data_IF_709152529760
#
_entry.id   IF_709152529760
#
_cell.length_a   1.000
_cell.length_b   1.000
_cell.length_c   1.000
_cell.angle_alpha   90.00
_cell.angle_beta   90.00
_cell.angle_gamma   90.00
#
_symmetry.space_group_name_H-M   'P 1'
#
loop_
_entity.id
_entity.type
_entity.pdbx_description
1 polymer ?
#
# COMPACT_ATOMS: atom_id res chain seq x y z
N UNK A 1 12.03 14.81 7.44
CA UNK A 1 11.38 14.20 8.83
C UNK A 1 9.79 14.19 8.15
N UNK A 2 9.90 13.00 7.97
CA UNK A 2 8.05 12.58 7.44
C UNK A 2 7.94 11.23 8.31
N UNK A 3 7.09 11.33 9.10
CA UNK A 3 7.15 10.24 10.05
C UNK A 3 4.98 10.88 10.07
N UNK A 4 4.28 10.47 9.30
CA UNK A 4 3.18 11.42 8.87
C UNK A 4 1.87 9.64 8.64
N UNK A 5 2.63 8.51 8.51
CA UNK A 5 1.63 7.98 8.75
C UNK A 5 1.12 6.58 9.64
N UNK A 6 1.21 6.72 11.00
CA UNK A 6 1.03 5.41 11.65
C UNK A 6 -0.37 5.83 12.23
N UNK A 7 -0.95 7.47 11.98
CA UNK A 7 -2.04 7.51 12.98
C UNK A 7 -3.15 7.65 11.64
N UNK A 8 -3.10 7.73 10.39
CA UNK A 8 -3.36 8.27 8.93
C UNK A 8 -4.26 6.68 8.75
N UNK A 9 -5.25 6.79 7.86
CA UNK A 9 -5.97 5.92 7.42
C UNK A 9 -5.27 6.13 5.50
N UNK A 10 -4.72 5.20 5.17
CA UNK A 10 -4.46 5.23 3.87
C UNK A 10 -5.60 4.80 2.83
N UNK A 11 -5.59 5.30 1.57
CA UNK A 11 -6.57 5.43 0.76
C UNK A 11 -5.93 5.03 -0.55
N UNK A 12 -6.47 4.39 -1.55
CA UNK A 12 -6.34 4.94 -3.11
C UNK A 12 -6.52 5.59 -3.59
N UNK A 13 -6.25 6.45 -4.67
CA UNK A 13 -5.95 7.89 -4.88
C UNK A 13 -7.70 7.16 -6.01
N UNK A 14 -8.76 8.57 -6.17
CA UNK A 14 -9.68 7.86 -7.05
C UNK A 14 -9.20 7.56 -8.30
N UNK A 15 -7.81 8.26 -9.22
CA UNK A 15 -7.45 7.99 -10.53
C UNK A 15 -6.63 6.91 -10.44
N UNK A 16 -6.14 5.70 -9.41
CA UNK A 16 -5.34 4.87 -9.20
C UNK A 16 -6.06 3.43 -9.67
N UNK A 17 -5.99 2.86 -10.18
CA UNK A 17 -6.62 1.03 -9.93
C UNK A 17 -5.46 -0.21 -9.76
N UNK A 18 -5.81 -0.69 -8.90
CA UNK A 18 -5.11 -1.95 -8.85
C UNK A 18 -5.97 -2.78 -9.28
N UNK A 19 -5.73 -3.78 -10.16
CA UNK A 19 -6.28 -4.48 -10.83
C UNK A 19 -5.06 -6.03 -11.50
N UNK A 20 -5.79 -7.35 -11.46
CA UNK A 20 -5.33 -8.39 -11.94
C UNK A 20 -4.95 -8.23 -13.99
N UNK A 21 -4.06 -8.67 -13.94
CA UNK A 21 -4.31 -8.43 -15.62
C UNK A 21 -3.79 -9.86 -15.67
N UNK A 22 -5.11 -10.33 -16.02
CA UNK A 22 -5.03 -12.16 -16.67
C UNK A 22 -4.01 -12.71 -17.75
N UNK A 23 -3.82 -11.75 -18.89
CA UNK A 23 -3.17 -11.96 -20.14
C UNK A 23 -1.80 -12.16 -19.71
N UNK A 24 -1.25 -11.28 -18.72
CA UNK A 24 0.09 -11.40 -18.64
C UNK A 24 0.34 -11.97 -17.29
N UNK A 25 -0.22 -12.65 -16.27
CA UNK A 25 -0.75 -13.31 -15.09
C UNK A 25 -0.27 -12.53 -13.91
N UNK A 26 -0.24 -11.06 -13.86
CA UNK A 26 0.15 -10.34 -12.93
C UNK A 26 -0.69 -8.86 -12.42
N UNK A 27 -0.23 -8.94 -10.96
CA UNK A 27 -1.22 -7.37 -10.80
C UNK A 27 -0.54 -6.22 -11.14
N UNK A 28 -1.16 -4.98 -11.37
CA UNK A 28 -1.09 -3.91 -11.77
C UNK A 28 -1.68 -2.53 -10.82
N UNK A 29 -0.83 -1.86 -11.08
CA UNK A 29 -1.37 -0.65 -9.94
C UNK A 29 -1.63 0.73 -11.30
N UNK A 30 -2.23 1.03 -11.45
CA UNK A 30 -2.05 1.92 -12.45
C UNK A 30 -2.34 3.40 -12.52
N UNK A 31 -1.49 4.68 -12.64
CA UNK A 31 -2.15 5.61 -11.90
C UNK A 31 -2.27 7.02 -13.00
N UNK A 32 -2.41 7.78 -12.89
CA UNK A 32 -2.46 9.01 -14.02
C UNK A 32 -1.59 9.23 -14.85
N UNK A 33 -0.04 9.06 -14.22
CA UNK A 33 0.73 9.36 -15.40
C UNK A 33 1.79 7.97 -14.86
N UNK A 34 1.82 6.82 -14.23
CA UNK A 34 2.64 5.93 -14.39
C UNK A 34 1.84 4.91 -13.92
N UNK A 35 2.42 3.52 -14.22
CA UNK A 35 1.81 2.33 -14.56
C UNK A 35 3.13 1.02 -13.56
N UNK A 36 2.46 0.61 -12.22
CA UNK A 36 3.60 -0.11 -11.37
C UNK A 36 3.08 -1.68 -11.52
N UNK A 37 4.25 -2.44 -11.79
CA UNK A 37 3.70 -3.57 -11.42
C UNK A 37 4.26 -4.12 -9.73
N UNK A 38 3.26 -4.26 -8.67
CA UNK A 38 3.73 -4.42 -7.48
C UNK A 38 4.28 -5.95 -7.52
N UNK A 39 5.16 -5.88 -6.21
CA UNK A 39 5.60 -7.32 -5.58
C UNK A 39 4.77 -7.94 -4.22
N UNK A 40 4.87 -8.85 -4.19
CA UNK A 40 3.67 -9.25 -3.30
C UNK A 40 3.68 -8.68 -2.08
N UNK A 41 4.61 -8.08 -1.57
CA UNK A 41 4.26 -7.02 -0.53
C UNK A 41 3.66 -5.49 -0.68
N UNK A 42 4.43 -5.21 -2.02
CA UNK A 42 3.74 -3.79 -2.45
C UNK A 42 2.06 -4.41 -2.20
N UNK A 43 1.50 -5.28 -2.83
CA UNK A 43 0.45 -5.94 -3.43
C UNK A 43 -0.76 -6.01 -2.54
N UNK A 44 -0.06 -6.70 -1.15
CA UNK A 44 -0.73 -6.79 -0.31
C UNK A 44 -1.34 -5.43 0.77
N UNK A 45 0.28 -4.91 0.72
CA UNK A 45 -0.16 -3.48 1.48
C UNK A 45 -1.24 -3.02 0.90
N UNK A 46 -0.93 -2.76 -0.55
CA UNK A 46 -1.80 -1.68 -1.25
C UNK A 46 -3.90 -1.89 -1.13
N UNK A 47 -3.71 -3.38 -1.03
CA UNK A 47 -4.94 -4.06 -0.81
C UNK A 47 -5.69 -3.75 0.23
N UNK A 48 -4.70 -3.49 1.35
CA UNK A 48 -5.03 -2.90 2.83
C UNK A 48 -5.49 -1.38 3.16
N UNK A 49 -5.45 -0.96 1.77
CA UNK A 49 -5.64 0.55 2.17
C UNK A 49 -6.70 1.19 1.32
N UNK A 50 -7.96 0.03 2.31
CA UNK A 50 -9.21 0.70 2.19
C UNK A 50 -10.08 2.41 3.04
N UNK A 51 -8.79 2.51 3.42
CA UNK A 51 -8.93 4.02 4.80
C UNK A 51 -9.93 3.55 5.63
N UNK A 52 -9.82 2.43 6.14
CA UNK A 52 -10.62 2.00 7.21
C UNK A 52 -9.80 1.91 8.35
N UNK A 53 -8.42 1.08 8.02
CA UNK A 53 -7.30 0.71 9.14
C UNK A 53 -6.35 2.03 9.08
N UNK A 54 -5.63 2.02 9.82
CA UNK A 54 -4.29 2.81 10.14
C UNK A 54 -3.20 2.50 9.89
N UNK A 55 -2.30 3.03 9.29
CA UNK A 55 -1.08 2.51 8.37
C UNK A 55 -0.56 1.46 9.81
N UNK A 56 -0.20 1.97 10.95
CA UNK A 56 -0.28 1.31 12.04
C UNK A 56 -0.65 -0.35 11.72
N UNK A 57 -2.00 -0.33 12.08
CA UNK A 57 -2.78 -1.26 11.90
C UNK A 57 -2.08 -2.43 11.19
N UNK A 58 -2.44 -2.24 9.83
CA UNK A 58 -1.79 -2.38 8.43
C UNK A 58 -0.49 -3.14 8.54
N UNK A 59 0.45 -2.30 8.76
CA UNK A 59 1.77 -2.93 9.27
C UNK A 59 1.95 -4.02 10.34
N UNK A 60 1.38 -3.73 11.39
CA UNK A 60 1.10 -4.43 12.58
C UNK A 60 0.41 -6.17 12.09
N UNK A 61 -0.80 -5.64 11.60
CA UNK A 61 -1.30 -6.68 10.69
C UNK A 61 -0.40 -8.17 9.81
N UNK A 62 0.35 -7.32 8.49
CA UNK A 62 1.38 -7.57 7.62
C UNK A 62 2.41 -8.07 8.36
N UNK A 63 2.90 -7.52 9.16
CA UNK A 63 3.98 -8.13 9.80
C UNK A 63 3.96 -9.45 10.82
N UNK A 64 2.33 -9.88 11.39
CA UNK A 64 1.89 -10.94 11.67
C UNK A 64 2.03 -11.90 10.82
N UNK A 65 1.72 -11.69 9.81
CA UNK A 65 1.30 -12.59 8.70
C UNK A 65 2.59 -13.35 8.82
N UNK A 66 2.53 -15.05 9.03
CA UNK A 66 3.67 -16.02 8.48
C UNK A 66 4.26 -16.26 7.33
N UNK A 67 3.39 -16.35 6.26
CA UNK A 67 3.60 -16.28 4.76
C UNK A 67 4.47 -15.08 3.97
N UNK A 68 4.65 -14.39 4.93
CA UNK A 68 5.82 -13.18 4.29
C UNK A 68 6.57 -13.31 5.53
N UNK A 69 7.47 -13.94 5.13
CA UNK A 69 9.00 -14.33 5.95
C UNK A 69 9.42 -13.17 5.88
N UNK A 70 10.25 -12.94 6.94
CA UNK A 70 11.13 -11.28 6.80
C UNK A 70 10.33 -10.03 6.68
N UNK A 71 8.98 -10.31 6.83
CA UNK A 71 8.31 -8.72 6.58
C UNK A 71 8.06 -8.28 7.99
N UNK A 72 8.78 -6.85 8.29
CA UNK A 72 8.39 -5.99 9.46
C UNK A 72 7.71 -5.15 9.23
N UNK A 73 7.31 -4.13 10.18
CA UNK A 73 6.31 -3.23 10.15
C UNK A 73 6.85 -2.00 9.61
N UNK A 74 8.31 -1.83 9.62
CA UNK A 74 8.93 -0.64 8.87
C UNK A 74 8.66 -1.01 7.28
N UNK A 75 9.02 -2.56 7.20
CA UNK A 75 9.12 -2.47 5.19
C UNK A 75 7.67 -2.15 4.68
N UNK A 76 6.45 -2.50 5.77
CA UNK A 76 4.92 -1.87 5.33
C UNK A 76 5.12 -0.51 5.05
N UNK A 77 5.55 0.50 6.35
CA UNK A 77 5.53 1.73 6.19
C UNK A 77 6.26 2.64 5.29
N UNK A 78 7.19 2.06 5.01
CA UNK A 78 8.31 2.75 4.18
C UNK A 78 7.20 2.18 2.40
N UNK A 79 6.81 1.44 2.06
CA UNK A 79 5.61 1.12 0.89
C UNK A 79 4.73 2.06 1.13
N UNK A 80 4.28 2.03 2.00
CA UNK A 80 2.88 3.11 2.80
C UNK A 80 3.58 4.96 2.35
N UNK A 81 4.69 5.08 2.41
CA UNK A 81 5.46 6.56 2.88
C UNK A 81 5.58 6.59 1.06
N UNK A 82 6.40 5.67 0.47
CA UNK A 82 6.83 5.78 -1.24
C UNK A 82 5.39 6.04 -1.77
N UNK A 83 4.67 5.34 -1.78
CA UNK A 83 3.48 5.24 -2.30
C UNK A 83 2.74 6.21 -2.57
N UNK A 84 2.70 7.23 -0.80
CA UNK A 84 1.96 8.51 -0.69
C UNK A 84 2.72 9.58 -1.63
N UNK A 85 4.44 9.07 -0.93
CA UNK A 85 5.03 10.03 -1.88
C UNK A 85 4.84 10.30 -3.58
N UNK A 86 4.76 9.14 -3.83
CA UNK A 86 4.44 9.03 -5.49
C UNK A 86 2.62 9.45 -5.68
N UNK A 87 2.47 9.58 -5.19
CA UNK A 87 0.61 9.73 -5.35
C UNK A 87 -0.30 8.73 -5.59
N UNK A 88 -0.32 7.81 -5.20
CA UNK A 88 -0.99 6.75 -5.94
C UNK A 88 -1.90 6.51 -4.40
N UNK A 89 -1.41 6.55 -3.05
CA UNK A 89 -2.18 6.69 -1.78
C UNK A 89 -2.36 7.85 -1.41
N UNK A 90 -3.48 8.30 -0.93
CA UNK A 90 -3.95 9.44 0.48
C UNK A 90 -4.34 9.15 1.53
N UNK A 91 -4.13 9.67 2.23
CA UNK A 91 -4.31 9.42 3.83
C UNK A 91 -5.48 10.35 4.01
N UNK A 92 -6.86 10.16 4.97
CA UNK A 92 -7.71 10.60 5.75
C UNK A 92 -7.15 10.78 7.16
N UNK A 93 -7.55 12.38 7.15
CA UNK A 93 -7.44 12.53 8.68
C UNK A 93 -8.87 12.03 9.44
N UNK A 94 -8.96 11.60 10.15
CA UNK A 94 -9.82 10.84 11.36
C UNK A 94 -10.82 12.06 11.99
#
# INVERSE_FOLDING_TARGET
>A
MITAMPGLMPVLNADCKLYFDGQHDRWVLKGPQQLIFPDRLTLITLQACDGSCSGAQIARSLASFSDLKNITEYDVLDVLEEFERRGFISVLNA
#
